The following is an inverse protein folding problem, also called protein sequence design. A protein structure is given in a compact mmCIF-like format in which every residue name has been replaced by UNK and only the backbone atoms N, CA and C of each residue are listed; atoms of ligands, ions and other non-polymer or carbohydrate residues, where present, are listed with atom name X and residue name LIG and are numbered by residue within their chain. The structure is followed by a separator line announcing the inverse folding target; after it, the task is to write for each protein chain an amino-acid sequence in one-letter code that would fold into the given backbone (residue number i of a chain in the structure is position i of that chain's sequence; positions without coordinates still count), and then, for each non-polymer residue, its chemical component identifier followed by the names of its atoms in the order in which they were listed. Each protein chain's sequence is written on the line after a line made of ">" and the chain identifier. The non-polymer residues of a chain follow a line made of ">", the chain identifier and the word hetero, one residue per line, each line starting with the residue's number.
data_IF_203725381829
#
_entry.id   IF_203725381829
#
_cell.length_a   1.000
_cell.length_b   1.000
_cell.length_c   1.000
_cell.angle_alpha   90.00
_cell.angle_beta   90.00
_cell.angle_gamma   90.00
#
_symmetry.space_group_name_H-M   'P 1'
#
loop_
_entity.id
_entity.type
_entity.pdbx_description
1 polymer ?
#
# COMPACT_ATOMS: atom_id res chain seq x y z
N UNK A 1 15.19 24.75 5.82
CA UNK A 1 14.07 24.18 5.51
C UNK A 1 14.06 22.89 6.02
N UNK A 2 12.33 22.21 7.04
CA UNK A 2 12.73 21.20 7.86
C UNK A 2 12.59 20.31 6.80
N UNK A 3 13.68 19.34 7.48
CA UNK A 3 13.76 18.01 7.01
C UNK A 3 12.58 17.03 6.87
N UNK A 4 11.98 16.66 5.63
CA UNK A 4 10.64 16.13 5.37
C UNK A 4 11.19 14.86 6.33
N UNK A 5 10.23 13.57 7.08
CA UNK A 5 10.24 13.05 7.64
C UNK A 5 10.37 11.79 6.78
N UNK A 6 11.08 10.44 6.82
CA UNK A 6 11.36 9.58 6.15
C UNK A 6 10.29 8.59 6.98
N UNK A 7 9.17 7.80 6.29
CA UNK A 7 8.13 6.97 6.63
C UNK A 7 9.11 5.68 6.80
N UNK A 8 9.66 5.06 5.54
CA UNK A 8 10.06 3.80 4.95
C UNK A 8 11.21 3.97 4.66
N UNK A 9 12.74 3.44 5.05
CA UNK A 9 13.94 2.80 4.93
C UNK A 9 14.42 1.51 4.64
N UNK A 10 14.52 1.44 2.87
CA UNK A 10 15.19 0.07 2.95
C UNK A 10 16.80 0.09 3.09
N UNK A 11 17.87 -0.44 3.55
CA UNK A 11 19.26 -0.43 3.05
C UNK A 11 19.78 -1.23 2.70
N UNK A 12 20.16 -1.84 1.99
CA UNK A 12 20.70 -2.94 1.42
C UNK A 12 19.90 -4.61 1.94
N UNK A 13 18.71 -4.50 1.77
CA UNK A 13 17.82 -5.38 1.42
C UNK A 13 18.38 -6.84 0.60
N UNK A 14 18.36 -7.63 1.05
CA UNK A 14 18.41 -8.99 0.58
C UNK A 14 17.19 -9.82 1.08
N UNK A 15 16.80 -10.45 0.04
CA UNK A 15 15.96 -11.49 -0.10
C UNK A 15 15.98 -12.84 -0.68
N UNK A 16 15.52 -14.01 -0.19
CA UNK A 16 16.08 -15.26 -0.59
C UNK A 16 14.77 -16.17 -0.28
N UNK A 17 14.22 -17.48 -1.26
CA UNK A 17 13.13 -18.53 -1.02
C UNK A 17 14.44 -19.54 -1.59
N UNK A 18 15.36 -20.72 -0.40
CA UNK A 18 16.09 -21.04 -0.43
C UNK A 18 16.89 -20.75 -1.30
N UNK A 19 17.24 -21.24 -2.09
CA UNK A 19 18.86 -20.83 -2.89
C UNK A 19 18.25 -19.59 -4.09
N UNK A 20 17.19 -19.45 -4.17
CA UNK A 20 16.69 -18.03 -5.09
C UNK A 20 16.46 -16.53 -4.56
N UNK A 21 17.63 -16.00 -4.70
CA UNK A 21 18.02 -14.68 -4.50
C UNK A 21 16.94 -13.70 -5.08
N UNK A 22 15.90 -13.21 -4.49
CA UNK A 22 15.18 -12.00 -4.77
C UNK A 22 15.12 -10.83 -5.10
N UNK A 23 15.89 -10.60 -3.93
CA UNK A 23 16.97 -8.83 -4.18
C UNK A 23 17.94 -9.20 -3.53
N UNK A 24 18.80 -8.60 -3.51
CA UNK A 24 20.56 -8.35 -3.69
C UNK A 24 20.85 -6.90 -3.21
N UNK A 25 21.06 -6.40 -1.99
CA UNK A 25 21.22 -5.03 -1.43
C UNK A 25 19.93 -3.75 -2.44
N UNK A 26 19.05 -3.83 -2.24
CA UNK A 26 17.79 -3.44 -2.45
C UNK A 26 18.02 -2.21 -1.22
N UNK A 27 18.02 -0.74 -1.69
CA UNK A 27 17.97 0.42 -0.90
C UNK A 27 17.00 1.48 -1.57
N UNK A 28 16.27 2.31 -0.44
CA UNK A 28 15.59 3.64 -1.15
C UNK A 28 14.97 4.24 -0.10
N UNK A 29 14.20 5.06 -0.05
CA UNK A 29 13.67 6.19 0.63
C UNK A 29 12.42 6.09 0.80
N UNK A 30 10.97 6.28 1.30
CA UNK A 30 9.78 7.22 1.00
C UNK A 30 9.49 8.15 2.16
N UNK A 31 9.18 9.42 1.75
CA UNK A 31 8.93 10.13 2.66
C UNK A 31 7.35 10.50 2.99
N UNK A 32 7.68 10.95 4.41
CA UNK A 32 6.16 11.55 4.74
C UNK A 32 5.25 12.11 3.70
N UNK A 33 3.65 11.38 3.45
CA UNK A 33 2.84 12.55 2.20
C UNK A 33 2.98 12.34 0.89
N UNK A 34 3.94 11.26 0.59
CA UNK A 34 4.08 10.92 -0.94
C UNK A 34 3.27 9.70 -1.51
N UNK A 35 3.24 9.59 -2.22
CA UNK A 35 2.67 8.02 -2.96
C UNK A 35 3.84 7.62 -3.90
N UNK A 36 4.20 6.33 -3.40
CA UNK A 36 5.28 5.77 -3.74
C UNK A 36 5.48 4.61 -4.39
N UNK A 37 5.75 4.85 -5.43
CA UNK A 37 5.47 2.92 -6.43
C UNK A 37 6.54 2.27 -6.40
N UNK A 38 6.34 0.94 -6.47
CA UNK A 38 7.29 -0.16 -6.60
C UNK A 38 6.98 -0.64 -7.68
N UNK A 39 8.11 -0.32 -8.86
CA UNK A 39 7.79 -0.68 -10.48
C UNK A 39 8.75 -1.82 -10.43
N UNK A 40 8.20 -2.82 -11.74
CA UNK A 40 9.25 -3.75 -12.25
C UNK A 40 8.65 -4.43 -13.32
N UNK A 41 9.09 -5.70 -13.26
CA UNK A 41 8.86 -6.44 -14.65
C UNK A 41 8.09 -7.67 -13.54
N UNK A 42 7.15 -8.38 -14.17
CA UNK A 42 6.64 -9.73 -13.37
C UNK A 42 7.74 -10.96 -12.72
N UNK A 43 8.07 -11.05 -11.05
CA UNK A 43 8.56 -11.88 -10.76
C UNK A 43 9.91 -10.31 -10.07
N UNK A 44 9.85 -9.52 -10.64
CA UNK A 44 10.81 -8.55 -9.81
C UNK A 44 11.01 -8.31 -8.47
N UNK A 45 9.88 -8.98 -7.44
CA UNK A 45 10.15 -9.22 -6.03
C UNK A 45 8.97 -8.20 -5.74
N UNK A 46 8.60 -7.59 -6.38
CA UNK A 46 7.53 -6.19 -5.52
C UNK A 46 7.21 -6.29 -4.47
N UNK A 47 6.03 -7.50 -4.61
CA UNK A 47 5.31 -7.86 -3.54
C UNK A 47 5.83 -8.32 -2.41
N UNK A 48 6.91 -8.81 -2.74
CA UNK A 48 7.50 -9.35 -1.95
C UNK A 48 8.42 -8.75 -1.02
N UNK A 49 8.97 -7.19 -1.53
CA UNK A 49 9.19 -6.19 -0.70
C UNK A 49 8.30 -5.52 0.35
N UNK A 50 6.90 -5.32 -0.80
CA UNK A 50 5.68 -4.94 0.38
C UNK A 50 5.50 -5.78 1.13
N UNK A 51 5.72 -7.21 1.16
CA UNK A 51 5.65 -7.99 2.38
C UNK A 51 6.25 -7.91 3.53
N UNK A 52 7.78 -7.85 2.73
CA UNK A 52 8.51 -7.62 4.20
C UNK A 52 8.31 -6.15 4.94
N UNK A 53 8.43 -4.88 4.49
CA UNK A 53 7.17 -3.86 4.48
C UNK A 53 6.62 -4.11 6.10
N UNK A 54 5.40 -4.41 6.09
CA UNK A 54 4.25 -4.93 6.53
C UNK A 54 4.41 -6.31 7.30
N UNK A 55 5.94 -6.77 7.58
CA UNK A 55 6.14 -7.96 8.06
C UNK A 55 5.17 -9.32 8.22
N UNK A 56 4.93 -9.36 6.39
CA UNK A 56 4.41 -10.36 6.62
C UNK A 56 5.42 -12.03 5.75
N UNK A 57 6.95 -11.10 5.27
CA UNK A 57 7.70 -12.06 4.84
C UNK A 57 9.16 -11.37 5.72
N UNK A 58 9.89 -11.71 5.98
CA UNK A 58 11.18 -11.22 6.52
C UNK A 58 12.76 -10.93 5.79
N UNK A 59 13.34 -9.89 6.15
CA UNK A 59 14.69 -10.01 4.82
C UNK A 59 15.56 -10.78 5.75
N UNK A 60 16.79 -11.43 4.32
CA UNK A 60 17.62 -12.40 4.72
C UNK A 60 18.90 -11.04 4.96
N UNK A 61 18.54 -10.13 5.00
CA UNK A 61 20.04 -9.33 4.96
C UNK A 61 19.58 -7.82 4.71
N UNK A 62 20.60 -6.72 5.30
CA UNK A 62 20.06 -5.66 5.67
C UNK A 62 19.26 -4.90 6.20
N UNK A 63 18.62 -3.78 6.45
CA UNK A 63 17.38 -3.18 7.18
C UNK A 63 16.18 -2.95 6.24
N UNK A 64 15.37 -2.92 6.64
CA UNK A 64 13.76 -2.69 6.31
C UNK A 64 13.25 -1.93 7.72
N UNK A 65 12.94 -0.12 7.78
CA UNK A 65 13.25 0.44 8.51
C UNK A 65 11.54 0.94 8.68
N UNK A 66 10.60 0.90 8.69
CA UNK A 66 8.99 1.24 8.94
C UNK A 66 8.62 2.41 10.34
N UNK A 67 8.40 3.52 9.74
CA UNK A 67 7.66 4.73 10.72
C UNK A 67 8.66 4.43 12.14
N UNK A 68 10.68 4.25 11.43
CA UNK A 68 11.53 4.29 12.96
C UNK A 68 11.44 3.32 13.59
N UNK A 69 11.02 1.81 13.22
CA UNK A 69 11.11 1.13 13.61
C UNK A 69 11.74 -0.60 12.67
N UNK A 70 12.93 -0.73 13.03
CA UNK A 70 13.73 -2.04 12.11
C UNK A 70 12.72 -3.30 11.79
N UNK A 71 12.10 -3.83 11.03
CA UNK A 71 10.80 -4.99 11.29
C UNK A 71 11.41 -6.00 11.25
N UNK A 72 13.06 -6.28 10.62
CA UNK A 72 13.74 -7.43 10.98
C UNK A 72 13.93 -7.97 12.36
N UNK A 73 14.04 -7.28 13.65
CA UNK A 73 14.42 -7.06 14.67
C UNK A 73 13.03 -6.57 15.43
N UNK A 74 12.29 -6.09 15.20
CA UNK A 74 11.27 -6.31 16.13
C UNK A 74 10.68 -7.12 16.93
N UNK A 75 10.46 -6.65 18.41
CA UNK A 75 10.10 -7.41 19.54
C UNK A 75 8.07 -7.37 19.03
N UNK A 76 7.67 -8.65 19.39
CA UNK A 76 6.59 -9.07 19.25
C UNK A 76 5.66 -7.52 19.69
N UNK A 77 5.70 -7.21 20.51
CA UNK A 77 5.38 -6.03 21.10
C UNK A 77 5.11 -4.78 20.39
N UNK A 78 6.22 -4.72 19.58
CA UNK A 78 6.63 -3.54 18.97
C UNK A 78 6.47 -3.27 17.75
N UNK A 79 6.13 -5.03 16.91
CA UNK A 79 5.83 -5.43 15.55
C UNK A 79 4.10 -4.90 15.85
N UNK A 80 3.42 -5.26 16.92
CA UNK A 80 1.68 -5.36 17.05
C UNK A 80 1.50 -3.70 16.96
N UNK A 81 2.18 -2.74 17.76
CA UNK A 81 2.21 -1.32 17.70
C UNK A 81 2.47 -0.79 17.06
N UNK A 82 3.02 -1.51 15.73
CA UNK A 82 3.44 -1.15 14.41
C UNK A 82 1.80 -1.19 13.24
N UNK A 83 2.16 -2.65 13.54
CA UNK A 83 0.54 -2.84 12.30
C UNK A 83 -0.84 -2.00 12.97
N UNK A 84 -0.70 -1.27 13.82
CA UNK A 84 -1.88 -0.44 14.48
C UNK A 84 -1.66 1.28 12.98
N UNK A 85 -0.25 1.07 13.13
CA UNK A 85 -0.11 2.39 12.23
C UNK A 85 -0.14 2.51 10.37
N UNK A 86 -0.60 0.96 10.16
CA UNK A 86 -0.75 1.22 8.73
C UNK A 86 -2.03 0.26 8.66
N UNK A 87 -2.35 0.73 6.84
CA UNK A 87 -3.57 0.19 6.34
C UNK A 87 -3.14 -0.73 5.06
N UNK A 88 -3.61 -2.01 4.65
CA UNK A 88 -3.51 -2.71 3.80
C UNK A 88 -4.44 -2.94 2.76
N UNK A 89 -4.19 -2.34 1.50
CA UNK A 89 -5.23 -3.14 0.50
C UNK A 89 -4.63 -4.16 -0.20
N UNK A 90 -5.09 -5.63 -0.66
CA UNK A 90 -4.60 -6.25 -1.12
C UNK A 90 -5.23 -6.28 -2.15
N UNK A 91 -4.48 -7.17 -3.45
CA UNK A 91 -4.59 -6.92 -4.55
C UNK A 91 -6.05 -7.56 -4.97
N UNK A 92 -6.85 -8.81 -4.26
CA UNK A 92 -8.33 -8.60 -4.56
C UNK A 92 -9.27 -8.47 -2.97
N UNK A 93 -9.07 -7.02 -2.48
CA UNK A 93 -9.67 -6.46 -1.25
C UNK A 93 -9.64 -7.82 0.15
N UNK A 94 -9.03 -8.54 -0.55
CA UNK A 94 -8.66 -9.74 0.98
C UNK A 94 -10.30 -9.65 2.68
N UNK A 95 -11.14 -9.04 1.81
CA UNK A 95 -12.41 -9.16 2.78
C UNK A 95 -13.31 -10.92 3.30
N UNK A 96 -13.38 -10.52 4.18
CA UNK A 96 -13.70 -11.82 5.10
C UNK A 96 -15.20 -12.28 4.12
N UNK A 97 -15.42 -13.12 3.62
CA UNK A 97 -16.41 -13.53 3.08
C UNK A 97 -17.91 -13.65 3.59
N UNK A 98 -17.67 -14.02 5.37
CA UNK A 98 -19.12 -14.47 6.01
C UNK A 98 -19.35 -13.48 7.00
N UNK A 99 -18.73 -12.02 6.24
CA UNK A 99 -18.77 -10.68 7.79
C UNK A 99 -19.70 -9.49 6.25
N UNK A 100 -20.33 -9.00 7.27
CA UNK A 100 -20.87 -7.91 6.22
C UNK A 100 -20.21 -6.70 5.41
N UNK A 101 -19.96 -5.58 4.98
CA UNK A 101 -18.99 -4.59 4.65
C UNK A 101 -19.25 -3.31 5.64
N UNK A 102 -20.16 -3.47 6.81
CA UNK A 102 -19.90 -2.75 8.14
C UNK A 102 -18.65 -3.70 9.32
N UNK A 103 -19.32 -4.90 9.11
CA UNK A 103 -18.26 -6.02 10.18
C UNK A 103 -16.66 -6.24 9.70
N UNK A 104 -17.18 -6.11 8.18
CA UNK A 104 -15.30 -5.78 7.63
C UNK A 104 -14.28 -4.88 7.92
N UNK A 105 -15.26 -3.33 8.47
CA UNK A 105 -14.42 -2.49 8.55
C UNK A 105 -14.12 -2.31 9.94
N UNK A 106 -15.30 -2.39 10.99
CA UNK A 106 -15.14 -2.87 12.39
C UNK A 106 -14.38 -3.99 12.74
N UNK A 107 -13.82 -4.84 12.66
CA UNK A 107 -13.09 -5.93 12.43
C UNK A 107 -11.59 -5.27 13.30
N UNK A 108 -10.99 -4.65 12.45
CA UNK A 108 -9.35 -3.95 13.28
C UNK A 108 -10.27 -2.80 14.19
N UNK A 109 -11.13 -2.18 14.28
CA UNK A 109 -11.58 -1.23 15.63
C UNK A 109 -11.59 -2.16 16.54
N UNK A 110 -12.41 -2.93 16.79
CA UNK A 110 -12.97 -4.27 17.61
C UNK A 110 -11.50 -4.76 18.56
N UNK A 111 -10.81 -4.86 17.38
CA UNK A 111 -9.44 -5.94 18.12
C UNK A 111 -8.53 -4.75 18.83
N UNK A 112 -8.84 -3.34 17.82
CA UNK A 112 -7.18 -3.09 18.22
C UNK A 112 -7.28 -1.65 19.25
N UNK A 113 -8.82 -1.54 19.68
CA UNK A 113 -9.31 -0.32 20.74
C UNK A 113 -10.56 -0.87 21.35
N UNK A 114 -10.44 0.29 22.65
CA UNK A 114 -11.81 0.41 23.94
C UNK A 114 -12.79 0.84 23.56
N UNK A 115 -12.63 1.14 22.61
CA UNK A 115 -14.37 2.19 21.56
C UNK A 115 -15.05 1.73 21.84
N UNK A 116 -16.80 1.93 22.44
CA UNK A 116 -17.88 1.30 22.99
C UNK A 116 -18.29 0.97 21.19
N UNK A 117 -19.10 0.02 21.10
CA UNK A 117 -19.88 -0.46 19.86
C UNK A 117 -20.53 0.20 18.62
N UNK A 118 -20.85 1.75 19.89
CA UNK A 118 -21.69 2.25 18.81
C UNK A 118 -20.41 3.38 18.13
N UNK A 119 -19.57 3.53 18.47
CA UNK A 119 -19.17 4.39 17.63
C UNK A 119 -17.87 4.02 17.17
N UNK A 120 -17.81 2.66 17.05
CA UNK A 120 -17.12 1.80 16.37
C UNK A 120 -17.99 1.68 14.62
N UNK A 121 -19.42 1.82 15.35
CA UNK A 121 -20.02 1.38 13.79
C UNK A 121 -20.06 2.65 13.90
N UNK A 122 -20.41 3.77 13.83
CA UNK A 122 -20.46 5.12 13.26
C UNK A 122 -19.18 5.86 12.70
N UNK A 123 -17.71 4.98 13.67
CA UNK A 123 -16.73 5.22 12.49
C UNK A 123 -16.51 4.55 11.48
N UNK A 124 -16.85 3.09 11.02
CA UNK A 124 -17.14 2.47 10.59
C UNK A 124 -17.86 2.59 9.02
N UNK A 125 -19.61 3.31 9.27
CA UNK A 125 -19.78 4.36 8.16
C UNK A 125 -19.33 4.99 7.87
N UNK A 126 -18.17 6.30 8.62
CA UNK A 126 -17.85 7.66 7.93
C UNK A 126 -16.61 7.01 7.14
N UNK A 127 -15.92 5.89 7.49
CA UNK A 127 -14.79 5.26 6.36
C UNK A 127 -15.29 4.47 5.03
N UNK A 128 -16.52 4.11 5.38
CA UNK A 128 -17.33 3.47 3.80
C UNK A 128 -18.12 5.11 3.15
N UNK A 129 -18.29 6.10 3.62
CA UNK A 129 -18.61 7.36 3.24
C UNK A 129 -17.51 7.74 2.41
N UNK A 130 -16.54 8.02 3.53
CA UNK A 130 -14.80 8.41 2.68
C UNK A 130 -14.26 7.61 1.44
N UNK A 131 -14.69 6.62 1.29
CA UNK A 131 -14.45 5.90 -0.32
C UNK A 131 -15.51 6.12 -0.90
N UNK A 132 -16.63 6.84 -0.61
CA UNK A 132 -17.39 6.46 -2.03
C UNK A 132 -18.56 5.92 -2.09
N UNK A 133 -19.14 4.62 -1.26
CA UNK A 133 -20.19 4.29 -0.85
C UNK A 133 -21.02 4.19 0.12
N UNK A 134 -22.12 3.84 -0.51
CA UNK A 134 -23.30 4.80 0.14
C UNK A 134 -23.83 3.57 1.36
N UNK A 135 -24.55 4.21 2.07
CA UNK A 135 -25.09 3.44 3.38
C UNK A 135 -25.81 2.13 3.73
N UNK A 136 -26.19 1.90 2.54
CA UNK A 136 -27.04 0.65 1.86
C UNK A 136 -25.93 -0.64 1.82
N UNK A 137 -24.93 -0.22 1.52
CA UNK A 137 -23.42 -1.10 1.46
C UNK A 137 -23.05 -1.64 2.71
N UNK A 138 -23.29 -1.09 3.48
CA UNK A 138 -22.66 -1.75 5.04
C UNK A 138 -23.33 -3.03 5.44
N UNK A 139 -24.43 -3.34 4.69
CA UNK A 139 -25.32 -4.46 5.25
C UNK A 139 -25.44 -5.45 4.35
N UNK A 140 -24.47 -5.42 3.00
CA UNK A 140 -24.17 -6.17 2.02
C UNK A 140 -22.91 -7.15 2.42
N UNK A 141 -23.11 -8.73 1.74
CA UNK A 141 -21.76 -9.13 1.62
C UNK A 141 -21.03 -8.90 0.64
N UNK A 142 -19.36 -9.28 0.98
CA UNK A 142 -18.65 -9.29 -0.57
C UNK A 142 -18.79 -9.98 -1.68
N UNK A 143 -19.84 -10.79 -1.57
CA UNK A 143 -20.38 -11.58 -2.80
C UNK A 143 -21.41 -10.80 -3.45
N UNK A 144 -21.62 -9.88 -2.71
CA UNK A 144 -23.00 -8.86 -3.73
C UNK A 144 -22.57 -7.90 -4.01
N UNK A 145 -21.44 -7.69 -4.23
CA UNK A 145 -20.97 -5.98 -4.80
C UNK A 145 -19.43 -6.52 -6.17
N UNK A 146 -19.85 -5.49 -6.66
CA UNK A 146 -19.14 -4.88 -8.12
C UNK A 146 -17.65 -5.28 -7.47
N UNK A 147 -16.66 -5.24 -8.74
CA UNK A 147 -14.91 -5.55 -7.71
C UNK A 147 -14.51 -4.12 -7.46
N UNK A 148 -15.03 -3.17 -8.12
CA UNK A 148 -14.79 -2.19 -7.52
C UNK A 148 -15.27 -1.33 -6.15
N UNK A 149 -16.55 -1.75 -6.03
CA UNK A 149 -17.13 -2.00 -4.74
C UNK A 149 -16.00 -2.80 -3.72
N UNK A 150 -15.73 -3.74 -3.87
CA UNK A 150 -14.89 -4.33 -3.63
C UNK A 150 -13.52 -3.63 -2.71
N UNK A 151 -12.78 -3.55 -3.71
CA UNK A 151 -11.42 -2.85 -3.51
C UNK A 151 -12.01 -1.43 -2.75
N UNK A 152 -13.09 -0.81 -3.15
CA UNK A 152 -13.50 0.53 -2.17
C UNK A 152 -14.04 0.06 -0.79
N UNK A 153 -13.95 -1.03 -0.20
CA UNK A 153 -14.57 -2.21 1.07
C UNK A 153 -13.13 -2.01 2.09
N UNK A 154 -12.69 -2.85 0.39
CA UNK A 154 -11.38 -3.18 1.76
C UNK A 154 -10.23 -2.26 1.79
N UNK A 155 -10.37 -0.81 0.93
CA UNK A 155 -9.41 0.74 1.39
C UNK A 155 -10.50 1.31 2.56
N UNK A 156 -11.73 1.35 2.84
CA UNK A 156 -12.43 1.42 3.87
C UNK A 156 -11.91 0.75 5.17
N UNK A 157 -11.70 -0.69 5.13
CA UNK A 157 -10.86 -1.40 6.29
C UNK A 157 -9.47 -0.98 6.33
N UNK A 158 -8.91 -0.71 5.44
CA UNK A 158 -7.55 -0.69 5.42
C UNK A 158 -7.46 1.37 6.40
N UNK A 159 -8.27 1.87 6.14
CA UNK A 159 -8.22 3.23 6.95
C UNK A 159 -8.95 3.10 8.53
N UNK A 160 -9.28 1.97 8.28
CA UNK A 160 -10.43 1.51 9.99
C UNK A 160 -9.40 2.23 11.14
N UNK A 161 -7.85 2.19 11.54
CA UNK A 161 -7.46 2.57 12.46
C UNK A 161 -7.04 3.92 12.33
N UNK A 162 -6.95 4.58 11.41
CA UNK A 162 -6.43 6.03 10.79
C UNK A 162 -4.83 5.90 10.90
N UNK A 163 -4.44 4.86 9.30
CA UNK A 163 -2.76 5.02 9.48
C UNK A 163 -2.21 5.74 9.25
N UNK A 164 -1.27 5.75 9.30
CA UNK A 164 -0.09 6.70 9.22
C UNK A 164 0.44 6.27 7.39
N UNK A 165 0.56 5.31 7.58
CA UNK A 165 1.15 4.42 5.88
C UNK A 165 -0.36 3.79 5.17
N UNK A 166 -0.61 3.78 4.30
CA UNK A 166 -1.28 2.79 3.32
C UNK A 166 -0.42 2.06 2.32
N UNK A 167 -0.55 0.86 2.41
CA UNK A 167 0.11 -0.12 1.20
C UNK A 167 -1.09 -0.59 0.61
N UNK A 168 -1.01 -0.72 -0.94
CA UNK A 168 -1.52 -1.11 -1.80
C UNK A 168 -1.11 -1.74 -2.58
N UNK A 169 -1.45 -3.11 -3.04
CA UNK A 169 -0.99 -4.08 -3.80
C UNK A 169 -1.83 -4.06 -5.32
N UNK A 170 -1.75 -3.48 -6.36
CA UNK A 170 -2.45 -3.27 -7.55
C UNK A 170 -3.32 -2.92 -7.22
N UNK A 171 -4.28 -1.93 -6.82
CA UNK A 171 -5.22 -1.38 -6.49
C UNK A 171 -6.26 -1.44 -7.67
N UNK A 172 -5.69 -1.18 -8.49
CA UNK A 172 -6.60 -0.61 -9.75
C UNK A 172 -6.55 -2.06 -10.83
N UNK A 173 -6.17 -3.42 -10.01
CA UNK A 173 -6.01 -4.37 -11.45
C UNK A 173 -7.10 -4.98 -11.67
N UNK A 174 -7.66 -5.10 -12.82
CA UNK A 174 -9.37 -5.69 -12.93
C UNK A 174 -9.90 -4.74 -13.19
N UNK A 175 -10.10 -3.38 -13.07
CA UNK A 175 -10.98 -2.50 -12.98
C UNK A 175 -11.56 -2.48 -14.18
N UNK A 176 -11.89 -1.40 -15.01
CA UNK A 176 -12.55 -0.99 -16.14
C UNK A 176 -12.03 0.48 -15.73
N UNK A 177 -11.10 1.12 -17.40
CA UNK A 177 -10.22 2.40 -17.04
C UNK A 177 -11.15 3.64 -16.43
N UNK A 178 -12.47 3.73 -16.32
CA UNK A 178 -12.96 4.80 -15.78
C UNK A 178 -12.84 4.34 -14.29
N UNK A 179 -13.54 3.07 -13.75
CA UNK A 179 -13.31 3.00 -12.20
C UNK A 179 -11.67 3.00 -11.83
N UNK A 180 -11.01 2.65 -12.58
CA UNK A 180 -9.47 2.58 -12.53
C UNK A 180 -8.72 4.47 -12.01
N UNK A 181 -9.16 5.11 -12.72
CA UNK A 181 -9.15 6.81 -12.47
C UNK A 181 -9.72 6.89 -11.71
N UNK A 182 -11.04 6.80 -11.27
CA UNK A 182 -11.99 7.08 -10.14
C UNK A 182 -11.58 6.47 -8.81
N UNK A 183 -10.45 5.99 -8.90
CA UNK A 183 -10.01 4.36 -7.70
C UNK A 183 -8.93 5.79 -7.31
N UNK A 184 -7.84 5.60 -8.54
CA UNK A 184 -6.58 6.82 -8.09
C UNK A 184 -6.94 8.20 -7.64
N UNK A 185 -7.71 8.99 -8.02
CA UNK A 185 -8.41 10.64 -7.79
C UNK A 185 -8.60 9.82 -6.20
N UNK A 186 -9.93 9.41 -5.80
CA UNK A 186 -9.70 8.92 -4.36
C UNK A 186 -8.31 9.09 -3.82
N UNK A 187 -7.61 7.61 -4.00
CA UNK A 187 -6.18 7.67 -3.49
C UNK A 187 -5.71 8.91 -3.17
N UNK A 188 -5.48 10.13 -4.34
CA UNK A 188 -4.97 11.11 -4.09
C UNK A 188 -5.62 12.16 -2.90
N UNK A 189 -7.03 12.13 -3.67
CA UNK A 189 -8.05 13.01 -2.28
C UNK A 189 -7.83 12.35 -0.55
N UNK A 190 -7.83 11.51 -0.27
CA UNK A 190 -7.43 10.42 0.79
C UNK A 190 -6.07 10.51 1.48
N UNK A 191 -4.75 10.62 0.62
CA UNK A 191 -3.19 11.63 0.91
C UNK A 191 -3.45 12.45 1.29
N UNK A 192 -4.32 13.42 0.16
CA UNK A 192 -4.17 15.18 0.52
C UNK A 192 -5.15 15.47 1.83
N UNK A 193 -5.99 14.74 2.05
CA UNK A 193 -7.29 14.97 3.68
C UNK A 193 -6.76 14.84 4.82
N UNK A 194 -6.06 13.57 4.84
CA UNK A 194 -5.46 12.82 6.18
C UNK A 194 -4.12 12.84 6.15
N UNK A 195 -3.26 13.39 5.02
CA UNK A 195 -1.75 13.46 5.20
C UNK A 195 -1.05 12.31 5.70
N UNK A 196 -1.78 10.92 4.81
CA UNK A 196 -1.15 9.73 4.90
C UNK A 196 0.11 9.48 3.68
N UNK A 197 0.81 8.42 4.29
CA UNK A 197 2.04 7.56 2.91
C UNK A 197 1.40 7.18 2.46
N UNK A 198 1.39 7.18 1.39
CA UNK A 198 1.24 5.78 0.26
C UNK A 198 2.26 5.01 -0.60
N UNK A 199 1.97 3.76 -0.09
CA UNK A 199 2.61 3.07 -0.75
C UNK A 199 1.67 1.80 -2.23
N UNK A 200 2.73 2.20 -2.94
CA UNK A 200 1.86 1.16 -4.14
C UNK A 200 2.56 -0.08 -4.75
N UNK A 201 2.41 -1.41 -5.34
CA UNK A 201 2.29 -1.93 -6.03
C UNK A 201 1.83 -1.64 -7.66
N UNK A 202 2.11 -1.34 -8.52
CA UNK A 202 1.55 -0.70 -9.78
C UNK A 202 2.12 -1.39 -11.21
N UNK A 203 1.74 -1.67 -12.15
CA UNK A 203 1.90 -1.97 -13.77
C UNK A 203 1.33 -1.01 -14.34
N UNK A 204 0.45 -0.29 -13.82
CA UNK A 204 -1.12 0.64 -14.83
C UNK A 204 0.18 1.91 -14.96
N UNK A 205 -0.09 2.22 -16.63
CA UNK A 205 0.97 3.05 -17.19
C UNK A 205 0.14 4.55 -17.14
N UNK A 206 -1.31 4.59 -16.14
CA UNK A 206 -2.07 6.07 -16.15
C UNK A 206 -1.38 6.25 -14.34
N UNK A 207 -1.38 5.24 -14.12
CA UNK A 207 -1.10 5.34 -12.81
C UNK A 207 0.01 6.06 -12.32
N UNK A 208 1.02 5.36 -12.70
CA UNK A 208 2.30 5.38 -13.04
C UNK A 208 2.80 7.07 -13.20
N UNK A 209 1.85 7.20 -14.20
CA UNK A 209 2.31 9.09 -15.04
C UNK A 209 1.47 9.90 -13.71
N UNK A 210 0.68 9.93 -13.86
CA UNK A 210 -0.53 10.85 -12.99
C UNK A 210 -0.49 11.01 -11.76
N UNK A 211 -0.27 9.56 -10.87
CA UNK A 211 -0.70 9.44 -9.12
C UNK A 211 0.98 9.27 -8.08
N UNK A 212 1.93 8.36 -8.85
CA UNK A 212 2.73 8.85 -8.23
C UNK A 212 3.84 9.79 -8.45
N UNK A 213 4.24 10.36 -7.09
CA UNK A 213 5.63 11.65 -6.68
C UNK A 213 6.83 11.18 -7.01
N UNK A 214 6.62 9.62 -6.55
CA UNK A 214 8.73 8.83 -6.73
C UNK A 214 7.96 7.71 -6.59
N UNK A 215 9.28 6.66 -7.27
CA UNK A 215 9.18 5.65 -7.46
C UNK A 215 10.76 4.69 -7.68
N UNK A 216 10.48 3.82 -7.13
CA UNK A 216 11.39 2.87 -7.65
C UNK A 216 11.31 1.74 -8.78
N UNK A 217 12.28 1.51 -9.22
CA UNK A 217 11.96 0.44 -10.62
C UNK A 217 12.67 -0.92 -10.43
N UNK A 218 12.18 -1.88 -10.06
CA UNK A 218 12.95 -3.00 -9.27
C UNK A 218 13.70 -4.20 -11.00
N UNK A 219 14.21 -4.09 -10.89
CA UNK A 219 14.92 -4.87 -11.70
C UNK A 219 16.46 -6.37 -11.53
N UNK A 220 16.76 -7.04 -12.25
CA UNK A 220 18.15 -7.89 -11.75
C UNK A 220 18.24 -7.81 -10.41
N UNK A 221 17.26 -8.12 -9.60
CA UNK A 221 17.45 -8.06 -7.83
C UNK A 221 17.82 -7.16 -6.93
N UNK A 222 17.89 -5.64 -8.25
CA UNK A 222 18.80 -4.72 -7.68
C UNK A 222 17.21 -3.18 -7.95
N UNK A 223 17.74 -2.61 -6.99
CA UNK A 223 16.83 -0.71 -7.67
C UNK A 223 18.00 -0.14 -8.46
N UNK A 224 16.83 -0.27 -10.09
CA UNK A 224 17.35 -0.28 -11.45
C UNK A 224 17.34 1.88 -11.64
N UNK A 225 16.62 2.00 -11.22
CA UNK A 225 15.75 3.51 -10.62
C UNK A 225 15.09 3.95 -9.51
N UNK A 226 15.12 5.14 -9.43
CA UNK A 226 14.75 6.19 -8.28
C UNK A 226 14.48 6.91 -8.64
N UNK A 227 13.19 7.22 -8.65
CA UNK A 227 13.21 9.07 -9.27
C UNK A 227 11.37 9.32 -9.42
N UNK A 228 11.13 10.40 -10.34
CA UNK A 228 9.75 10.59 -10.39
C UNK A 228 9.83 10.40 -12.28
N UNK A 229 8.64 10.27 -12.80
CA UNK A 229 8.31 10.37 -14.45
C UNK A 229 9.05 11.19 -14.95
N UNK A 230 9.52 12.69 -14.05
CA UNK A 230 9.97 13.84 -15.11
C UNK A 230 11.50 13.32 -15.31
N UNK A 231 12.45 12.30 -14.27
CA UNK A 231 13.34 12.05 -14.23
C UNK A 231 13.65 10.86 -15.15
N UNK A 232 12.54 9.88 -15.17
CA UNK A 232 12.83 8.58 -15.99
C UNK A 232 12.86 8.88 -17.29
N UNK A 233 12.08 10.21 -17.65
CA UNK A 233 11.72 10.68 -19.10
C UNK A 233 13.21 11.03 -19.66
N UNK A 234 14.12 11.63 -19.13
CA UNK A 234 15.43 11.68 -19.42
C UNK A 234 16.71 10.75 -18.73
N UNK A 235 16.05 9.51 -18.92
CA UNK A 235 16.99 8.23 -18.90
C UNK A 235 17.18 8.08 -20.43
N UNK A 236 18.30 7.27 -20.69
CA UNK A 236 19.35 7.09 -21.85
C UNK A 236 19.24 5.42 -21.56
N UNK A 237 18.97 4.62 -20.72
CA UNK A 237 18.29 3.04 -20.57
C UNK A 237 17.22 2.39 -21.24
N UNK A 238 17.59 1.69 -22.13
CA UNK A 238 16.29 0.97 -22.81
C UNK A 238 15.52 0.20 -22.27
N UNK A 239 16.03 -0.36 -21.09
CA UNK A 239 15.27 -1.18 -19.98
C UNK A 239 14.49 -0.20 -19.43
N UNK A 240 14.57 1.09 -18.70
CA UNK A 240 13.85 2.00 -18.30
C UNK A 240 13.15 2.01 -18.80
N UNK A 241 13.06 2.91 -20.18
CA UNK A 241 12.47 3.16 -21.27
C UNK A 241 10.97 2.49 -21.75
N UNK A 242 11.27 1.40 -21.25
CA UNK A 242 9.96 0.08 -21.44
C UNK A 242 9.02 1.04 -20.43
N UNK A 243 8.68 1.19 -19.49
CA UNK A 243 8.11 1.68 -18.48
C UNK A 243 7.42 3.31 -18.96
N UNK A 244 8.13 3.71 -20.18
CA UNK A 244 7.14 5.07 -20.67
C UNK A 244 6.50 4.98 -21.69
N UNK A 245 7.28 3.75 -22.43
CA UNK A 245 5.96 3.14 -23.52
C UNK A 245 5.15 1.89 -23.18
#
# INVERSE_FOLDING_TARGET
>A
MKKVPIMVEAKEVVTRFGTHTIHDGVSFSIKKGEIFGLLGGSGSGKTTLLREMIMLQKTHGGQMIVLGTDTSTASHKSAQKLRERWGILFQFGALFTSLTILENVMIAMQEYTNLPSWLIQESALMKLSMVGLPAKVAHMYPSELSGGMKKRAGLARALALDPKLLFLDEPTSGLDPQSARAFDELIMTLRDTLGITVIMVTHDKDTIAHVLDRFVILGNKKVMFEGNMELLKQTTNDELKKFLN
#
